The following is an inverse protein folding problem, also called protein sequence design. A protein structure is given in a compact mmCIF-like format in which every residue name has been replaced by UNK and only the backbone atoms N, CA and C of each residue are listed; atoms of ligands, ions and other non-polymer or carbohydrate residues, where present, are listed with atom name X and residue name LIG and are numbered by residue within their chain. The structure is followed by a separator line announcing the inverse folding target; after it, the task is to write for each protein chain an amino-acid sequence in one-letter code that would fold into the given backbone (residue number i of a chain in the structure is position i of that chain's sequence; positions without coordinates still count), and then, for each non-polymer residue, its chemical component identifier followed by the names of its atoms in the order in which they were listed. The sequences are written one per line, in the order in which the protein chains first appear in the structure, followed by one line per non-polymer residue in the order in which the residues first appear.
data_IF_389399616082
#
_entry.id   IF_389399616082
#
_cell.length_a   1.000
_cell.length_b   1.000
_cell.length_c   1.000
_cell.angle_alpha   90.00
_cell.angle_beta   90.00
_cell.angle_gamma   90.00
#
_symmetry.space_group_name_H-M   'P 1'
#
loop_
_entity.id
_entity.type
_entity.pdbx_description
1 polymer ?
#
# COMPACT_ATOMS: atom_id res chain seq x y z
N UNK A 1 -16.46 20.01 -1.73
CA UNK A 1 -15.80 18.74 -1.90
C UNK A 1 -15.16 18.59 -3.20
N UNK A 2 -15.86 18.50 -4.59
CA UNK A 2 -15.13 18.12 -5.57
C UNK A 2 -14.51 19.26 -6.43
N UNK A 3 -14.32 20.26 -6.26
CA UNK A 3 -13.27 21.59 -6.52
C UNK A 3 -11.70 21.42 -5.85
N UNK A 4 -12.00 21.07 -4.38
CA UNK A 4 -10.58 20.82 -3.89
C UNK A 4 -10.18 19.80 -4.43
N UNK A 5 -10.83 18.73 -4.94
CA UNK A 5 -10.36 17.68 -5.86
C UNK A 5 -9.63 17.63 -6.73
N UNK A 6 -10.41 18.39 -7.78
CA UNK A 6 -10.02 18.85 -9.52
C UNK A 6 -8.56 19.93 -9.04
N UNK A 7 -8.77 20.99 -7.81
CA UNK A 7 -7.50 21.87 -7.94
C UNK A 7 -6.19 20.83 -7.26
N UNK A 8 -6.91 20.21 -6.70
CA UNK A 8 -5.36 18.98 -5.84
C UNK A 8 -5.32 18.03 -7.20
N UNK A 9 -5.46 18.01 -8.28
CA UNK A 9 -5.01 17.18 -8.75
C UNK A 9 -4.33 17.72 -10.47
N UNK A 10 -5.37 19.48 -10.72
CA UNK A 10 -4.68 19.88 -11.84
C UNK A 10 -4.03 21.04 -11.30
N UNK A 11 -3.81 21.38 -9.95
CA UNK A 11 -2.73 22.37 -9.61
C UNK A 11 -2.82 23.88 -10.01
N UNK A 12 -1.98 24.66 -11.09
CA UNK A 12 -2.22 26.17 -11.65
C UNK A 12 -3.11 26.24 -12.70
N UNK A 13 -3.26 24.79 -13.59
CA UNK A 13 -4.37 24.43 -14.52
C UNK A 13 -5.74 24.65 -13.81
N UNK A 14 -6.35 25.78 -14.19
CA UNK A 14 -7.18 26.39 -13.76
C UNK A 14 -8.55 25.73 -14.73
N UNK A 15 -8.68 25.87 -16.57
CA UNK A 15 -9.14 25.24 -17.20
C UNK A 15 -9.71 23.89 -17.07
N UNK A 16 -8.67 23.21 -16.92
CA UNK A 16 -8.51 21.47 -16.63
C UNK A 16 -9.96 21.55 -15.35
N UNK A 17 -9.23 21.76 -14.18
CA UNK A 17 -9.73 22.35 -12.77
C UNK A 17 -11.60 21.91 -12.85
N UNK A 18 -11.85 23.45 -13.92
CA UNK A 18 -13.13 23.49 -13.85
C UNK A 18 -13.90 22.53 -14.75
N UNK A 19 -13.36 21.63 -15.83
CA UNK A 19 -13.48 20.60 -17.02
C UNK A 19 -13.50 19.44 -15.64
N UNK A 20 -13.00 19.36 -14.95
CA UNK A 20 -13.07 17.99 -14.10
C UNK A 20 -14.23 18.36 -12.53
N UNK A 21 -14.62 19.43 -12.39
CA UNK A 21 -15.04 19.99 -11.41
C UNK A 21 -16.78 19.90 -12.35
N UNK A 22 -17.02 20.46 -13.08
CA UNK A 22 -18.32 20.40 -14.00
C UNK A 22 -18.62 18.78 -13.92
N UNK A 23 -17.82 17.51 -14.62
CA UNK A 23 -17.93 16.35 -14.73
C UNK A 23 -17.44 15.53 -13.30
N UNK A 24 -17.36 15.94 -12.30
CA UNK A 24 -17.37 15.02 -11.09
C UNK A 24 -18.90 15.96 -10.30
N UNK A 25 -19.17 17.11 -10.63
CA UNK A 25 -20.65 17.30 -9.95
C UNK A 25 -21.60 16.89 -10.58
N UNK A 26 -21.68 17.12 -12.22
CA UNK A 26 -22.81 16.22 -12.87
C UNK A 26 -22.38 14.71 -12.64
N UNK A 27 -21.65 13.68 -12.22
CA UNK A 27 -21.37 12.39 -11.82
C UNK A 27 -21.38 11.64 -12.82
N UNK A 28 -20.55 12.05 -13.91
CA UNK A 28 -19.98 11.43 -15.24
C UNK A 28 -19.41 10.39 -14.47
N UNK A 29 -18.11 10.60 -13.78
CA UNK A 29 -17.30 9.89 -12.76
C UNK A 29 -16.97 10.41 -11.46
N UNK A 30 -15.97 9.38 -10.82
CA UNK A 30 -15.85 9.63 -9.62
C UNK A 30 -14.18 8.99 -8.83
N UNK A 31 -14.04 9.79 -8.46
CA UNK A 31 -12.45 9.45 -8.07
C UNK A 31 -12.64 8.06 -6.69
N UNK A 32 -11.30 7.77 -6.52
CA UNK A 32 -11.36 6.84 -5.60
C UNK A 32 -10.93 7.89 -4.39
N UNK A 33 -11.80 6.35 -3.26
CA UNK A 33 -11.95 7.57 -2.08
C UNK A 33 -10.76 7.90 -1.45
N UNK A 34 -9.35 7.52 -1.26
CA UNK A 34 -8.02 8.27 -1.14
C UNK A 34 -7.90 9.54 -1.81
N UNK A 35 -7.90 9.56 -3.16
CA UNK A 35 -8.34 10.65 -3.65
C UNK A 35 -9.10 12.29 -3.39
N UNK A 36 -10.53 11.61 -3.04
CA UNK A 36 -11.45 12.32 -2.39
C UNK A 36 -11.08 12.94 -1.37
N UNK A 37 -10.69 12.31 -0.47
CA UNK A 37 -9.79 12.70 0.79
C UNK A 37 -8.85 13.22 1.40
N UNK A 38 -7.77 12.91 0.43
CA UNK A 38 -6.62 13.72 0.41
C UNK A 38 -5.98 14.36 -0.55
N UNK A 39 -7.03 14.72 -1.60
CA UNK A 39 -6.30 15.33 -2.45
C UNK A 39 -6.10 17.07 -1.77
N UNK A 40 -5.58 17.64 -2.40
CA UNK A 40 -4.48 18.92 -1.70
C UNK A 40 -4.82 19.25 -0.41
N UNK A 41 -4.48 18.11 0.45
CA UNK A 41 -4.13 18.19 1.64
C UNK A 41 -2.64 18.36 2.04
N UNK A 42 -2.08 18.43 3.07
CA UNK A 42 -0.69 18.19 3.45
C UNK A 42 0.26 17.24 3.21
N UNK A 43 -0.75 16.12 3.35
CA UNK A 43 0.30 14.70 2.69
C UNK A 43 -0.58 14.08 1.86
N UNK A 44 -0.68 14.64 0.71
CA UNK A 44 -1.55 14.17 -0.57
C UNK A 44 -1.09 12.51 -1.29
N UNK A 45 -1.58 11.67 -0.62
CA UNK A 45 -1.16 10.42 -0.61
C UNK A 45 -2.57 9.95 -1.22
N UNK A 46 -3.02 10.35 -2.67
CA UNK A 46 -4.13 9.73 -3.16
C UNK A 46 -4.25 8.02 -4.13
N UNK A 47 -2.95 7.18 -4.16
CA UNK A 47 -3.06 6.06 -4.24
C UNK A 47 -4.02 4.72 -3.50
N UNK A 48 -4.67 3.95 -3.70
CA UNK A 48 -5.12 2.96 -2.94
C UNK A 48 -4.45 1.88 -2.57
N UNK A 49 -3.87 1.19 -3.88
CA UNK A 49 -3.17 0.04 -3.83
C UNK A 49 -1.58 0.24 -4.28
N UNK A 50 -1.25 -0.68 -3.89
CA UNK A 50 0.66 -1.03 -3.61
C UNK A 50 0.97 -2.39 -4.06
N UNK A 51 1.40 -2.52 -5.35
CA UNK A 51 2.19 -3.88 -5.52
C UNK A 51 3.40 -3.76 -5.00
N UNK A 52 3.95 -4.79 -4.11
CA UNK A 52 5.41 -5.31 -3.64
C UNK A 52 5.99 -6.59 -4.49
N UNK A 53 7.21 -6.96 -4.51
CA UNK A 53 7.48 -8.15 -4.89
C UNK A 53 9.10 -8.21 -4.08
N UNK A 54 8.89 -9.40 -3.52
CA UNK A 54 9.88 -9.72 -2.69
C UNK A 54 11.02 -10.47 -3.68
N UNK A 55 12.68 -9.66 -3.82
CA UNK A 55 13.19 -10.05 -4.69
C UNK A 55 14.14 -11.20 -4.25
N UNK A 56 14.44 -11.59 -3.23
CA UNK A 56 15.08 -12.80 -2.75
C UNK A 56 14.68 -12.99 -1.27
N UNK A 57 14.83 -14.45 -0.93
CA UNK A 57 14.82 -15.54 -0.42
C UNK A 57 15.76 -15.46 0.87
N UNK A 58 15.92 -14.21 1.19
CA UNK A 58 16.82 -13.54 2.25
C UNK A 58 16.41 -12.85 3.42
N UNK A 59 16.88 -13.07 4.53
CA UNK A 59 16.04 -12.05 6.12
C UNK A 59 15.82 -10.58 5.31
N UNK A 60 17.28 -9.86 5.14
CA UNK A 60 17.21 -8.70 5.03
C UNK A 60 16.16 -8.56 3.55
N UNK A 61 16.10 -9.32 2.91
CA UNK A 61 15.34 -8.61 2.19
C UNK A 61 13.75 -8.79 2.13
N UNK A 62 13.27 -9.72 3.06
CA UNK A 62 12.11 -10.07 4.29
C UNK A 62 12.02 -8.68 4.40
N UNK A 63 13.18 -8.71 5.52
CA UNK A 63 12.88 -7.80 6.52
C UNK A 63 12.71 -6.22 5.83
N UNK A 64 13.22 -6.15 4.67
CA UNK A 64 13.09 -4.52 3.92
C UNK A 64 11.70 -4.33 3.56
N UNK A 65 11.32 -5.54 2.65
CA UNK A 65 9.64 -5.58 2.30
C UNK A 65 8.63 -5.50 3.43
N UNK A 66 9.45 -5.83 4.62
CA UNK A 66 8.17 -5.78 5.37
C UNK A 66 8.16 -4.11 6.64
N UNK A 67 9.11 -3.72 6.14
CA UNK A 67 9.54 -2.28 6.58
C UNK A 67 8.96 -1.46 5.67
N UNK A 68 8.42 -1.36 4.08
CA UNK A 68 8.14 -1.18 3.14
C UNK A 68 6.75 -1.01 3.56
N UNK A 69 6.13 -2.49 3.53
CA UNK A 69 4.71 -2.65 3.60
C UNK A 69 4.22 -2.10 5.53
N UNK A 70 5.27 -1.84 6.44
CA UNK A 70 4.45 -0.75 7.22
C UNK A 70 4.55 0.62 7.33
N UNK A 71 5.75 1.36 6.28
CA UNK A 71 5.50 2.15 6.18
C UNK A 71 4.48 2.94 5.41
N UNK A 72 4.34 1.68 4.27
CA UNK A 72 2.68 2.26 3.57
C UNK A 72 1.67 2.03 3.87
N UNK A 73 1.33 1.16 4.48
CA UNK A 73 0.07 0.58 5.37
C UNK A 73 -0.34 1.43 6.31
N UNK A 74 0.71 2.23 7.16
CA UNK A 74 0.22 3.59 8.01
C UNK A 74 -0.62 4.61 7.26
N UNK A 75 -0.44 4.76 5.88
CA UNK A 75 -1.29 5.77 5.38
C UNK A 75 -2.46 4.99 4.84
N UNK A 76 -3.19 3.74 5.25
CA UNK A 76 -4.72 3.43 4.93
C UNK A 76 -4.73 2.82 3.56
N UNK A 77 -3.12 2.73 2.95
CA UNK A 77 -2.83 1.60 1.44
C UNK A 77 -3.32 0.57 1.52
N UNK A 78 -3.87 -0.16 1.14
CA UNK A 78 -3.48 -1.75 0.81
C UNK A 78 -2.78 -2.21 0.23
N UNK A 79 -2.17 -3.67 0.27
CA UNK A 79 -0.57 -4.08 -0.81
C UNK A 79 -0.96 -5.39 -0.61
N UNK A 80 -0.82 -5.78 -2.02
CA UNK A 80 -0.51 -7.12 -2.29
C UNK A 80 1.40 -7.26 -2.45
N UNK A 81 1.43 -8.38 -1.57
CA UNK A 81 3.07 -8.96 -1.69
C UNK A 81 3.24 -10.25 -2.50
N UNK A 82 4.20 -10.00 -3.96
CA UNK A 82 4.41 -11.09 -4.08
C UNK A 82 6.03 -12.22 -3.34
N UNK A 83 5.37 -13.40 -3.01
CA UNK A 83 6.24 -14.11 -1.82
C UNK A 83 6.29 -15.63 -2.50
N UNK A 84 6.37 -15.60 -3.68
CA UNK A 84 6.62 -16.32 -4.60
C UNK A 84 8.14 -16.90 -4.68
N UNK A 85 9.07 -16.23 -4.15
CA UNK A 85 10.48 -16.37 -4.41
C UNK A 85 11.01 -16.94 -2.81
N UNK A 86 10.05 -16.83 -1.96
CA UNK A 86 10.32 -17.66 -0.45
C UNK A 86 10.37 -19.44 -0.80
N UNK A 87 11.40 -19.64 0.02
CA UNK A 87 11.92 -21.41 0.12
C UNK A 87 10.53 -22.34 0.68
N UNK A 88 10.28 -23.46 0.18
CA UNK A 88 9.11 -24.18 0.83
C UNK A 88 9.50 -24.70 1.89
N UNK A 89 8.78 -25.51 2.73
CA UNK A 89 9.29 -26.09 4.00
C UNK A 89 9.78 -27.08 4.00
N UNK A 90 11.27 -27.36 4.72
CA UNK A 90 12.17 -28.23 4.59
C UNK A 90 13.08 -28.19 2.63
N UNK A 91 12.78 -26.55 2.50
CA UNK A 91 14.37 -26.57 1.56
C UNK A 91 15.57 -26.22 2.32
N UNK A 92 16.41 -26.35 1.90
CA UNK A 92 18.02 -26.38 2.56
C UNK A 92 18.82 -25.19 2.30
N UNK A 93 18.95 -24.79 3.43
CA UNK A 93 19.77 -23.44 3.36
C UNK A 93 21.32 -23.28 3.12
N UNK A 94 21.87 -23.05 2.05
CA UNK A 94 23.36 -23.26 2.27
C UNK A 94 24.07 -22.36 3.54
N UNK A 95 23.47 -21.23 3.64
CA UNK A 95 24.41 -20.22 4.69
C UNK A 95 23.89 -20.92 6.40
N UNK A 96 23.09 -21.45 6.53
CA UNK A 96 23.08 -21.64 7.72
C UNK A 96 23.22 -23.32 8.34
N UNK A 97 23.77 -24.18 7.61
CA UNK A 97 23.44 -25.23 7.38
C UNK A 97 21.94 -26.51 7.87
N UNK A 98 20.74 -25.95 7.70
CA UNK A 98 19.64 -25.29 8.35
C UNK A 98 18.52 -25.49 7.23
N UNK A 99 17.22 -26.16 7.60
CA UNK A 99 16.38 -26.45 6.69
C UNK A 99 15.13 -24.86 7.16
N UNK A 100 14.48 -24.49 5.89
CA UNK A 100 13.98 -23.59 5.74
C UNK A 100 12.95 -23.50 6.71
N UNK A 101 11.72 -22.93 7.18
CA UNK A 101 10.52 -23.16 8.08
C UNK A 101 9.73 -23.06 7.06
N UNK A 102 9.66 -22.58 5.84
CA UNK A 102 8.71 -22.11 4.94
C UNK A 102 8.31 -20.92 5.07
N UNK A 103 6.93 -20.96 4.41
CA UNK A 103 6.34 -19.56 3.76
C UNK A 103 5.75 -18.73 5.18
N UNK A 104 4.93 -19.65 5.87
CA UNK A 104 4.12 -20.31 6.91
C UNK A 104 4.09 -18.90 8.12
N UNK A 105 6.00 -19.24 8.61
CA UNK A 105 5.59 -18.14 9.72
C UNK A 105 6.70 -17.01 9.39
N UNK A 106 6.73 -16.59 8.25
CA UNK A 106 6.81 -15.27 7.55
C UNK A 106 5.48 -14.80 7.36
N UNK A 107 4.52 -15.26 6.83
CA UNK A 107 3.11 -14.58 6.72
C UNK A 107 2.83 -14.32 8.03
N UNK A 108 3.19 -15.24 9.08
CA UNK A 108 2.48 -14.59 10.42
C UNK A 108 3.46 -13.25 10.96
N UNK A 109 4.07 -13.44 10.86
CA UNK A 109 5.04 -12.12 10.81
C UNK A 109 4.53 -10.90 10.75
N UNK A 110 4.17 -11.27 9.10
CA UNK A 110 3.20 -9.66 8.57
C UNK A 110 2.04 -10.22 8.99
N UNK A 111 1.58 -10.50 9.11
CA UNK A 111 0.30 -10.47 9.92
C UNK A 111 0.09 -9.93 11.41
N UNK A 112 0.98 -10.56 12.12
CA UNK A 112 1.06 -9.52 13.08
C UNK A 112 1.64 -8.37 13.21
N UNK A 113 2.55 -8.05 12.49
CA UNK A 113 3.02 -6.36 11.80
C UNK A 113 1.45 -5.38 11.43
N UNK A 114 0.90 -6.08 10.54
CA UNK A 114 -0.51 -5.81 9.98
C UNK A 114 -1.39 -5.22 11.46
N UNK A 115 -1.91 -6.02 11.97
CA UNK A 115 -2.65 -5.59 12.63
C UNK A 115 -2.16 -4.58 13.82
N UNK A 116 -0.54 -4.83 13.90
CA UNK A 116 0.21 -3.57 14.77
C UNK A 116 -0.51 -1.89 14.22
N UNK A 117 -0.12 -1.86 12.70
CA UNK A 117 -0.12 -0.95 11.93
C UNK A 117 -1.80 -0.14 12.08
N UNK A 118 -2.57 -1.14 12.16
CA UNK A 118 -4.09 -0.74 11.82
C UNK A 118 -4.69 -0.84 13.42
N UNK A 119 -3.94 -0.21 14.13
CA UNK A 119 -4.54 0.16 15.34
C UNK A 119 -5.01 1.65 15.40
N UNK A 120 -4.58 2.70 14.56
CA UNK A 120 -4.83 3.76 13.74
C UNK A 120 -6.78 4.12 12.96
N UNK A 121 -7.37 3.26 13.82
CA UNK A 121 -8.68 3.97 14.14
C UNK A 121 -9.29 4.49 12.40
N UNK A 122 -8.84 4.70 11.10
CA UNK A 122 -9.45 4.93 9.80
C UNK A 122 -9.71 4.11 8.91
N UNK A 123 -9.17 3.39 8.79
CA UNK A 123 -10.04 1.64 8.41
C UNK A 123 -9.15 0.86 8.38
N UNK A 124 -9.10 -0.83 8.22
CA UNK A 124 -8.08 -1.69 8.67
C UNK A 124 -7.73 -1.88 7.30
N UNK A 125 -6.38 -1.19 6.88
CA UNK A 125 -5.64 -1.74 6.23
C UNK A 125 -5.32 -3.00 5.44
N UNK A 126 -3.94 -3.44 5.63
CA UNK A 126 -3.32 -4.77 4.97
C UNK A 126 -4.60 -5.86 6.07
N UNK A 127 -5.41 -6.80 5.30
CA UNK A 127 -5.98 -7.98 5.93
C UNK A 127 -5.73 -9.44 5.65
#
# INVERSE_FOLDING_TARGET
MFMRVAVGIHGENIDDAIETYNLLSEKWFTHATPTLFNAATRNAQMASCYLLTMCDDSIETISETLRRCTIISRNTSDIGVSVSCISANGSYIEETDCRSNGILPTMRVFNNIARYVNQGNRRPGMS
#
